data_IF_470189182710
#
_entry.id   IF_470189182710
#
_cell.length_a   1.000
_cell.length_b   1.000
_cell.length_c   1.000
_cell.angle_alpha   90.00
_cell.angle_beta   90.00
_cell.angle_gamma   90.00
#
_symmetry.space_group_name_H-M   'P 1'
#
loop_
_entity.id
_entity.type
_entity.pdbx_description
1 polymer ?
#
# COMPACT_ATOMS: atom_id res chain seq x y z
N UNK A 1 -42.65 4.00 -9.03
CA UNK A 1 -41.37 4.31 -8.48
C UNK A 1 -40.42 3.96 -9.86
N UNK A 2 -39.99 5.59 -10.29
CA UNK A 2 -38.90 5.09 -11.23
C UNK A 2 -37.86 5.11 -10.79
N UNK A 3 -37.03 3.47 -11.19
CA UNK A 3 -35.37 3.36 -11.10
C UNK A 3 -34.68 3.83 -11.88
N UNK A 4 -34.62 5.36 -12.35
CA UNK A 4 -33.59 5.89 -12.74
C UNK A 4 -32.24 6.49 -12.28
N UNK A 5 -31.12 5.25 -12.56
CA UNK A 5 -29.80 5.64 -11.85
C UNK A 5 -29.41 6.56 -12.48
N UNK A 6 -29.10 7.79 -11.04
CA UNK A 6 -28.34 9.17 -11.37
C UNK A 6 -27.12 9.27 -12.25
N UNK A 7 -27.85 9.64 -13.50
CA UNK A 7 -26.57 10.42 -14.37
C UNK A 7 -25.33 11.27 -13.61
N UNK A 8 -24.13 10.69 -13.16
CA UNK A 8 -23.56 11.75 -13.08
C UNK A 8 -22.72 12.38 -13.93
N UNK A 9 -23.00 13.88 -13.83
CA UNK A 9 -22.78 14.98 -14.83
C UNK A 9 -21.13 14.51 -15.93
N UNK A 10 -20.98 14.55 -17.23
CA UNK A 10 -20.35 14.71 -17.99
C UNK A 10 -19.30 15.54 -17.88
N UNK A 11 -18.06 14.95 -17.24
CA UNK A 11 -16.85 15.88 -16.90
C UNK A 11 -16.69 15.32 -15.22
N UNK A 12 -17.06 14.82 -14.76
CA UNK A 12 -17.02 14.01 -13.32
C UNK A 12 -16.06 12.81 -13.54
N UNK A 13 -15.02 12.75 -14.56
CA UNK A 13 -14.79 11.69 -14.36
C UNK A 13 -14.05 11.59 -13.10
N UNK A 14 -14.19 10.54 -12.19
CA UNK A 14 -13.17 10.36 -10.94
C UNK A 14 -12.07 9.72 -11.61
N UNK A 15 -10.74 10.93 -10.84
CA UNK A 15 -9.50 10.99 -11.30
C UNK A 15 -9.25 9.74 -11.36
N UNK A 16 -8.73 8.89 -12.24
CA UNK A 16 -8.02 7.45 -12.26
C UNK A 16 -7.07 7.91 -11.50
N UNK A 17 -7.24 7.17 -9.69
CA UNK A 17 -6.60 6.82 -8.66
C UNK A 17 -5.44 5.85 -8.93
N UNK A 18 -4.36 6.79 -10.28
CA UNK A 18 -3.15 5.93 -9.95
C UNK A 18 -2.82 5.18 -8.97
N UNK A 19 -2.91 3.68 -9.08
CA UNK A 19 -3.78 3.16 -8.04
C UNK A 19 -2.18 2.91 -7.21
N UNK A 20 -1.60 3.37 -6.12
CA UNK A 20 -0.84 4.25 -5.35
C UNK A 20 0.22 2.82 -5.83
N UNK A 21 0.98 3.24 -6.77
CA UNK A 21 1.87 2.42 -7.29
C UNK A 21 2.35 1.35 -6.04
N UNK A 22 1.37 0.33 -6.00
CA UNK A 22 1.99 -0.91 -4.98
C UNK A 22 3.54 -1.16 -5.02
N UNK A 23 4.43 -0.15 -4.46
CA UNK A 23 5.65 -0.18 -4.42
C UNK A 23 5.84 -1.57 -4.42
N UNK A 24 6.60 -2.42 -5.17
CA UNK A 24 6.36 -3.79 -5.48
C UNK A 24 7.97 -3.94 -3.84
N UNK A 25 7.59 -3.61 -2.72
CA UNK A 25 8.17 -3.39 -1.78
C UNK A 25 8.37 -5.46 -1.26
N UNK A 26 10.25 -5.46 -1.65
CA UNK A 26 10.09 -7.09 -1.04
C UNK A 26 10.61 -6.93 0.32
N UNK A 27 10.43 -8.23 0.83
CA UNK A 27 10.78 -8.89 2.35
C UNK A 27 11.83 -7.87 2.61
N UNK A 28 12.72 -7.47 3.52
CA UNK A 28 14.01 -7.38 3.32
C UNK A 28 14.79 -8.23 4.92
N UNK A 29 14.01 -9.05 5.23
CA UNK A 29 14.41 -10.02 6.09
C UNK A 29 15.23 -11.30 5.15
N UNK A 30 16.26 -11.62 5.51
CA UNK A 30 17.54 -12.61 5.01
C UNK A 30 16.73 -14.05 4.11
N UNK A 31 16.80 -14.09 3.06
CA UNK A 31 16.50 -15.24 2.90
C UNK A 31 14.72 -15.12 2.73
N UNK A 32 14.18 -13.79 2.91
CA UNK A 32 12.88 -13.71 2.25
C UNK A 32 12.65 -12.52 1.01
N UNK A 33 12.14 -13.63 -0.11
CA UNK A 33 11.39 -13.03 -1.47
C UNK A 33 10.46 -12.89 -1.54
N UNK A 34 9.36 -12.57 -0.08
CA UNK A 34 7.85 -12.35 -0.18
C UNK A 34 7.57 -10.85 -0.77
N UNK A 35 6.29 -10.70 -1.46
CA UNK A 35 5.86 -9.58 -0.87
C UNK A 35 6.06 -9.03 0.31
N UNK A 36 6.24 -7.45 0.62
CA UNK A 36 6.52 -6.29 2.03
C UNK A 36 4.65 -5.58 1.80
N UNK A 37 3.75 -5.92 2.75
CA UNK A 37 2.84 -5.56 3.04
C UNK A 37 2.99 -4.49 4.33
N UNK A 38 4.02 -4.49 4.88
CA UNK A 38 4.15 -3.73 6.54
C UNK A 38 5.20 -2.31 6.15
N UNK A 39 5.65 -1.46 5.93
CA UNK A 39 6.57 -0.48 6.53
C UNK A 39 6.78 -0.02 7.58
N UNK A 40 8.39 0.20 8.12
CA UNK A 40 8.50 0.88 9.22
C UNK A 40 8.88 1.43 9.51
N UNK A 41 8.66 2.54 9.81
CA UNK A 41 9.81 4.08 9.74
C UNK A 41 9.56 4.65 10.61
N UNK A 42 10.80 5.37 10.86
CA UNK A 42 11.56 6.04 12.37
C UNK A 42 11.41 7.95 11.42
N UNK A 43 11.18 8.82 11.95
CA UNK A 43 10.88 10.05 11.52
C UNK A 43 12.80 10.47 10.87
N UNK A 44 12.79 10.95 9.63
CA UNK A 44 13.42 11.47 8.87
C UNK A 44 14.42 9.94 8.75
N UNK A 45 14.01 8.83 8.94
CA UNK A 45 15.00 7.44 8.30
C UNK A 45 13.85 7.21 7.62
N UNK A 46 14.86 5.97 6.10
CA UNK A 46 13.90 5.02 5.17
C UNK A 46 13.65 3.94 6.31
N UNK A 47 11.88 4.01 4.84
CA UNK A 47 11.23 2.89 5.67
C UNK A 47 11.55 1.57 5.38
N UNK A 48 11.56 0.65 5.71
CA UNK A 48 12.09 -0.73 6.04
C UNK A 48 10.30 -1.38 6.31
N UNK A 49 10.56 -2.47 5.15
CA UNK A 49 9.78 -2.87 4.11
C UNK A 49 9.48 -4.98 4.68
N UNK A 50 8.50 -5.12 5.40
CA UNK A 50 8.40 -6.98 5.91
C UNK A 50 7.25 -7.81 5.90
N UNK A 51 7.47 -8.83 4.97
CA UNK A 51 6.21 -9.58 5.25
C UNK A 51 5.56 -9.86 6.58
N UNK A 52 3.93 -10.29 6.42
CA UNK A 52 3.10 -10.82 7.41
C UNK A 52 4.12 -11.58 8.72
N UNK A 53 4.81 -12.55 7.78
CA UNK A 53 5.72 -13.64 8.53
C UNK A 53 6.95 -12.68 9.31
N UNK A 54 7.61 -11.86 8.90
CA UNK A 54 8.47 -10.73 9.23
C UNK A 54 8.74 -9.71 9.88
N UNK A 55 6.91 -9.68 10.05
CA UNK A 55 6.41 -8.11 10.72
C UNK A 55 7.38 -7.68 12.11
N UNK A 56 7.72 -9.13 13.01
CA UNK A 56 8.55 -9.25 14.18
C UNK A 56 9.18 -8.31 14.27
N UNK A 57 9.66 -8.77 13.22
CA UNK A 57 11.99 -7.84 12.89
C UNK A 57 11.42 -6.54 12.34
N UNK A 58 10.37 -6.26 11.70
CA UNK A 58 10.18 -4.81 11.73
C UNK A 58 9.83 -3.86 12.47
N UNK A 59 9.08 -4.21 14.01
CA UNK A 59 8.98 -3.69 15.20
C UNK A 59 10.21 -3.00 15.48
N UNK A 60 11.36 -3.66 15.36
CA UNK A 60 13.00 -3.25 15.77
C UNK A 60 12.98 -1.83 14.77
N UNK A 61 12.42 -1.56 13.81
CA UNK A 61 12.81 -0.19 13.06
C UNK A 61 12.03 1.20 13.38
N UNK A 62 10.82 0.61 14.30
CA UNK A 62 9.98 2.10 15.27
C UNK A 62 10.61 2.44 16.41
#
# INVERSE_FOLDING_TARGET
MSDEPIRLAEGMAAVPRDRARVLGHTCEHKDCGKPAGWGFARPRSEPHWFCFEHRGDGDRYL
#
